data_IF_481102374501
#
_entry.id   IF_481102374501
#
_cell.length_a   1.000
_cell.length_b   1.000
_cell.length_c   1.000
_cell.angle_alpha   90.00
_cell.angle_beta   90.00
_cell.angle_gamma   90.00
#
_symmetry.space_group_name_H-M   'P 1'
#
loop_
_entity.id
_entity.type
_entity.pdbx_description
1 polymer ?
#
# COMPACT_ATOMS: atom_id res chain seq x y z
N UNK A 1 7.82 -28.49 -7.40
CA UNK A 1 9.00 -27.82 -8.71
C UNK A 1 9.72 -27.09 -7.83
N UNK A 2 11.33 -27.14 -8.45
CA UNK A 2 12.06 -26.24 -7.24
C UNK A 2 12.34 -24.87 -7.62
N UNK A 3 11.35 -24.14 -7.84
CA UNK A 3 10.68 -22.81 -7.78
C UNK A 3 9.86 -22.50 -6.33
N UNK A 4 9.57 -23.27 -5.71
CA UNK A 4 8.94 -23.53 -4.16
C UNK A 4 9.93 -22.84 -3.31
N UNK A 5 11.42 -22.95 -3.49
CA UNK A 5 12.08 -22.69 -2.30
C UNK A 5 13.23 -21.46 -2.27
N UNK A 6 12.56 -20.42 -2.81
CA UNK A 6 13.13 -18.68 -2.81
C UNK A 6 12.38 -18.63 -1.02
N UNK A 7 13.33 -18.37 -0.61
CA UNK A 7 13.31 -18.11 0.94
C UNK A 7 12.75 -16.81 0.91
N UNK A 8 12.09 -16.35 1.86
CA UNK A 8 11.41 -14.77 1.54
C UNK A 8 12.39 -13.74 1.99
N UNK A 9 13.20 -14.61 2.27
CA UNK A 9 14.98 -13.50 2.62
C UNK A 9 15.05 -12.97 1.15
N UNK A 10 15.22 -13.58 0.24
CA UNK A 10 15.82 -13.33 -0.89
C UNK A 10 14.56 -12.52 -1.78
N UNK A 11 13.26 -12.94 -1.29
CA UNK A 11 12.33 -12.02 -2.25
C UNK A 11 12.56 -10.42 -1.28
N UNK A 12 12.83 -10.07 -0.15
CA UNK A 12 13.10 -8.63 0.37
C UNK A 12 14.10 -7.83 -0.08
N UNK A 13 14.83 -8.37 -0.69
CA UNK A 13 16.43 -7.60 -0.97
C UNK A 13 16.14 -6.64 -2.15
N UNK A 14 15.05 -6.40 -2.86
CA UNK A 14 14.73 -5.61 -3.35
C UNK A 14 13.77 -4.26 -3.11
N UNK A 15 13.85 -3.72 -2.24
CA UNK A 15 13.37 -2.61 -2.09
C UNK A 15 13.87 -1.12 -2.38
N UNK A 16 14.75 -0.98 -3.39
CA UNK A 16 15.30 0.21 -3.67
C UNK A 16 14.00 1.07 -3.62
N UNK A 17 13.95 1.96 -3.29
CA UNK A 17 12.93 3.12 -3.62
C UNK A 17 12.75 3.81 -4.60
N UNK A 18 12.09 2.88 -5.53
CA UNK A 18 11.99 3.42 -6.82
C UNK A 18 10.89 4.82 -6.60
N UNK A 19 10.59 5.91 -6.55
CA UNK A 19 9.72 6.41 -6.70
C UNK A 19 9.04 6.73 -7.85
N UNK A 20 8.49 5.44 -8.42
CA UNK A 20 7.65 5.47 -9.91
C UNK A 20 6.37 5.91 -9.49
N UNK A 21 5.87 6.63 -10.40
CA UNK A 21 4.52 6.64 -10.50
C UNK A 21 3.33 5.22 -10.53
N UNK A 22 2.50 4.97 -9.50
CA UNK A 22 1.79 3.63 -9.92
C UNK A 22 1.00 3.79 -10.92
N UNK A 23 0.34 5.39 -11.13
CA UNK A 23 -1.08 5.66 -12.20
C UNK A 23 -2.23 5.68 -11.45
N UNK A 24 -1.99 5.51 -9.77
CA UNK A 24 -2.88 5.82 -8.62
C UNK A 24 -3.21 6.93 -8.17
N UNK A 25 -4.09 7.57 -7.17
CA UNK A 25 -4.57 8.51 -7.00
C UNK A 25 -5.13 8.47 -5.50
N UNK A 26 -4.78 9.33 -4.35
CA UNK A 26 -5.14 8.92 -3.31
C UNK A 26 -6.35 10.01 -3.55
N UNK A 27 -7.36 9.69 -2.16
CA UNK A 27 -8.50 11.01 -1.93
C UNK A 27 -8.55 12.16 -1.95
N UNK A 28 -7.31 12.66 -1.79
CA UNK A 28 -6.86 14.24 -2.27
C UNK A 28 -6.83 14.39 -3.82
N UNK A 29 -6.07 13.13 -4.56
CA UNK A 29 -5.57 13.32 -5.70
C UNK A 29 -4.34 13.37 -5.93
N UNK A 30 -3.40 13.00 -5.18
CA UNK A 30 -2.17 12.87 -4.77
C UNK A 30 -1.68 12.01 -5.66
N UNK A 31 -0.21 11.83 -6.05
CA UNK A 31 -0.01 10.57 -6.96
C UNK A 31 0.55 9.18 -5.56
N UNK A 32 0.07 8.36 -5.64
CA UNK A 32 0.67 7.35 -4.81
C UNK A 32 1.95 6.54 -5.73
N UNK A 33 3.00 6.87 -5.02
CA UNK A 33 4.21 6.09 -5.84
C UNK A 33 4.55 4.90 -4.88
N UNK A 34 5.74 4.19 -6.03
CA UNK A 34 6.31 2.76 -5.06
C UNK A 34 7.13 3.44 -4.34
N UNK A 35 7.27 2.89 -2.91
CA UNK A 35 7.78 3.28 -1.69
C UNK A 35 7.45 4.30 -0.84
N UNK A 36 5.96 4.65 -1.46
CA UNK A 36 5.08 5.49 -0.56
C UNK A 36 4.53 4.58 0.80
N UNK A 37 4.35 5.73 1.71
CA UNK A 37 3.98 5.00 2.78
C UNK A 37 2.41 5.95 2.81
N UNK A 38 1.05 5.00 2.40
CA UNK A 38 -0.14 5.04 2.82
C UNK A 38 -0.81 4.79 4.23
N UNK A 39 -1.65 5.95 4.69
CA UNK A 39 -2.78 5.47 5.44
C UNK A 39 -4.11 4.90 5.34
N UNK A 40 -4.67 4.12 5.98
CA UNK A 40 -6.05 3.57 5.84
C UNK A 40 -6.67 3.43 7.42
N UNK A 41 -8.43 3.91 6.95
CA UNK A 41 -8.71 2.96 8.35
C UNK A 41 -9.12 2.14 8.41
N UNK A 42 -8.88 1.30 9.33
CA UNK A 42 -9.01 0.05 10.00
C UNK A 42 -10.72 0.17 10.26
N UNK A 43 -11.22 -1.46 9.64
CA UNK A 43 -12.87 -1.78 9.58
C UNK A 43 -12.77 -2.79 10.71
N UNK A 44 -12.00 -3.55 10.82
CA UNK A 44 -12.42 -4.70 11.73
C UNK A 44 -10.71 -4.78 12.47
N UNK A 45 -11.50 -5.40 13.70
CA UNK A 45 -10.42 -5.03 14.91
C UNK A 45 -9.79 -4.24 15.15
N UNK A 46 -10.42 -3.27 15.46
CA UNK A 46 -9.99 -1.71 15.86
C UNK A 46 -9.66 -1.81 17.33
N UNK A 47 -9.83 -2.73 18.45
CA UNK A 47 -9.58 -3.01 19.71
C UNK A 47 -7.50 -3.36 19.60
N UNK A 48 -7.43 -3.67 18.39
CA UNK A 48 -6.35 -4.54 18.57
C UNK A 48 -5.30 -4.02 17.46
N UNK A 49 -5.69 -2.93 16.57
CA UNK A 49 -5.05 -2.61 15.33
C UNK A 49 -5.32 -0.53 15.87
N UNK A 50 -5.64 -0.22 16.54
CA UNK A 50 -6.38 1.08 16.15
C UNK A 50 -7.97 1.26 15.29
N UNK A 51 -7.80 2.95 15.43
CA UNK A 51 -8.78 3.39 14.11
C UNK A 51 -7.85 3.20 12.36
N UNK A 52 -6.44 3.46 12.16
CA UNK A 52 -5.79 3.21 11.31
C UNK A 52 -4.69 2.47 11.01
N UNK A 53 -3.92 2.10 10.00
CA UNK A 53 -2.96 1.15 9.58
C UNK A 53 -2.23 2.23 8.56
N UNK A 54 -0.61 2.08 8.34
CA UNK A 54 0.16 2.69 7.55
C UNK A 54 0.53 1.58 6.52
N UNK A 55 0.60 1.16 5.12
CA UNK A 55 1.24 0.53 4.39
C UNK A 55 2.15 1.17 3.59
N UNK A 56 3.52 0.29 3.35
CA UNK A 56 3.93 0.49 2.02
C UNK A 56 3.38 -0.02 1.10
N UNK A 57 3.78 0.88 -0.18
CA UNK A 57 3.67 0.70 -1.81
C UNK A 57 5.13 -0.16 -1.99
N UNK A 58 4.98 -1.21 -2.07
CA UNK A 58 5.86 -1.79 -2.77
C UNK A 58 5.56 -2.61 -4.50
N UNK A 59 6.28 -2.96 -5.16
CA UNK A 59 6.36 -3.03 -6.38
C UNK A 59 6.78 -4.94 -6.74
N UNK A 60 5.40 -5.51 -7.33
CA UNK A 60 5.71 -7.08 -7.27
C UNK A 60 5.56 -7.29 -8.95
N UNK A 61 6.73 -6.87 -9.32
CA UNK A 61 6.30 -7.00 -11.09
C UNK A 61 6.15 -6.00 -11.70
N UNK A 62 4.79 -5.87 -12.43
CA UNK A 62 4.39 -5.17 -13.04
C UNK A 62 3.03 -4.37 -11.72
N UNK A 63 2.88 -5.34 -10.57
CA UNK A 63 1.80 -5.23 -9.48
C UNK A 63 2.35 -4.53 -8.55
N UNK A 64 1.82 -3.39 -8.27
CA UNK A 64 1.55 -2.29 -6.67
C UNK A 64 0.61 -3.00 -6.05
N UNK A 65 1.46 -3.35 -4.36
CA UNK A 65 1.27 -4.24 -3.57
C UNK A 65 0.88 -3.20 -2.19
N UNK A 66 -0.33 -3.00 -1.10
CA UNK A 66 0.37 -2.37 -0.05
C UNK A 66 0.80 -3.45 0.92
N UNK A 67 1.83 -3.11 1.31
CA UNK A 67 2.53 -3.89 2.66
C UNK A 67 2.15 -3.25 3.78
N UNK A 68 1.86 -4.20 4.84
CA UNK A 68 1.59 -3.69 6.47
C UNK A 68 2.94 -3.17 6.66
N UNK A 69 2.90 -1.57 7.33
CA UNK A 69 3.83 -1.63 8.02
C UNK A 69 3.70 -1.22 9.36
N UNK A 70 2.57 -0.44 9.84
CA UNK A 70 1.99 -0.31 11.20
C UNK A 70 1.14 -0.09 11.31
N UNK A 71 0.60 0.21 12.77
CA UNK A 71 -1.06 0.35 12.84
C UNK A 71 -0.71 1.52 14.00
N UNK A 72 -1.97 2.39 14.29
CA UNK A 72 -2.10 3.30 15.03
C UNK A 72 -1.60 2.64 16.64
N UNK A 73 -1.64 1.51 16.89
CA UNK A 73 -1.14 1.08 18.12
C UNK A 73 0.15 0.50 18.04
N UNK A 74 0.75 0.54 17.09
CA UNK A 74 2.02 0.28 16.77
C UNK A 74 2.71 -0.70 15.92
N UNK A 75 3.06 -1.86 16.10
CA UNK A 75 3.48 -2.96 15.36
C UNK A 75 3.05 -4.05 15.80
N UNK A 76 1.79 -4.60 15.99
CA UNK A 76 1.09 -5.57 16.20
C UNK A 76 1.63 -6.87 15.47
N UNK A 77 1.39 -6.79 14.21
CA UNK A 77 1.73 -8.07 13.14
C UNK A 77 3.10 -7.76 12.65
N UNK A 78 4.22 -8.78 12.40
CA UNK A 78 5.25 -8.35 11.16
C UNK A 78 5.22 -7.43 10.23
N UNK A 79 6.44 -6.73 9.60
CA UNK A 79 6.08 -6.00 8.45
C UNK A 79 6.10 -7.04 7.25
N UNK A 80 4.75 -6.74 6.51
CA UNK A 80 4.18 -7.55 5.17
C UNK A 80 3.75 -8.74 5.74
N UNK A 81 3.77 -9.07 6.65
CA UNK A 81 2.54 -10.02 7.11
C UNK A 81 0.87 -9.79 6.48
N UNK A 82 0.66 -8.88 6.49
CA UNK A 82 -0.34 -8.36 5.55
C UNK A 82 -0.01 -8.00 4.28
N UNK A 83 -0.91 -7.97 2.64
CA UNK A 83 -0.82 -7.33 2.17
C UNK A 83 -2.06 -7.81 1.10
N UNK A 84 -2.33 -6.37 -0.11
CA UNK A 84 -3.51 -6.40 -0.42
C UNK A 84 -2.83 -5.64 -2.01
N UNK A 85 -3.70 -6.41 -2.91
CA UNK A 85 -3.32 -5.26 -4.24
C UNK A 85 -3.82 -3.86 -3.85
N UNK A 86 -3.39 -3.15 -4.83
CA UNK A 86 -3.27 -1.23 -4.50
C UNK A 86 -4.84 -0.88 -5.00
N UNK A 87 -4.86 -1.94 -6.58
CA UNK A 87 -6.21 -1.59 -7.08
C UNK A 87 -7.69 -2.28 -6.41
N UNK A 88 -7.54 -2.97 -5.42
CA UNK A 88 -8.45 -3.41 -4.76
C UNK A 88 -9.16 -2.28 -3.89
N UNK A 89 -8.37 -1.14 -3.81
CA UNK A 89 -9.35 0.00 -2.96
C UNK A 89 -9.54 0.78 -4.31
N UNK A 90 -10.12 0.52 -5.57
CA UNK A 90 -10.66 1.06 -6.80
C UNK A 90 -11.73 0.46 -7.04
N UNK A 91 -13.03 1.38 -7.20
CA UNK A 91 -13.88 0.49 -8.27
C UNK A 91 -13.46 -0.53 -9.25
N UNK A 92 -13.49 -1.57 -9.79
CA UNK A 92 -12.92 -2.52 -10.61
C UNK A 92 -13.63 -1.93 -12.50
N UNK A 93 -15.00 -1.48 -12.01
CA UNK A 93 -15.30 -0.92 -12.89
C UNK A 93 -14.73 0.36 -13.73
N UNK A 94 -15.10 1.38 -13.28
CA UNK A 94 -14.20 2.50 -12.83
C UNK A 94 -12.72 2.16 -13.65
N UNK A 95 -11.95 1.18 -12.78
CA UNK A 95 -10.81 0.97 -13.17
C UNK A 95 -10.61 0.72 -14.60
N UNK A 96 -11.05 -0.62 -14.81
CA UNK A 96 -11.04 -1.16 -16.49
C UNK A 96 -12.08 -0.41 -17.12
N UNK A 97 -13.09 0.84 -16.99
CA UNK A 97 -13.52 1.73 -18.34
C UNK A 97 -12.88 2.92 -18.16
N UNK A 98 -12.07 3.07 -17.58
CA UNK A 98 -11.40 4.34 -17.74
C UNK A 98 -10.48 4.78 -18.63
N UNK A 99 -10.36 6.00 -19.37
CA UNK A 99 -9.20 5.96 -20.72
C UNK A 99 -7.60 6.63 -19.45
N UNK A 100 -8.24 7.33 -18.78
CA UNK A 100 -7.05 7.80 -17.51
C UNK A 100 -7.83 7.81 -16.21
N UNK A 101 -6.81 6.39 -15.76
CA UNK A 101 -6.80 6.45 -14.20
C UNK A 101 -6.53 7.45 -12.95
N UNK A 102 -5.79 8.54 -13.75
CA UNK A 102 -5.09 9.69 -12.97
C UNK A 102 -6.40 10.40 -12.39
N UNK A 103 -7.84 10.16 -12.75
CA UNK A 103 -8.88 10.73 -12.49
C UNK A 103 -9.77 9.87 -11.64
N UNK A 104 -9.30 8.60 -11.25
CA UNK A 104 -10.18 7.79 -10.20
C UNK A 104 -9.69 7.79 -8.81
N UNK A 105 -10.44 7.90 -7.69
CA UNK A 105 -10.41 8.40 -6.90
C UNK A 105 -11.27 6.53 -5.43
N UNK A 106 -9.85 6.39 -4.60
CA UNK A 106 -10.30 5.24 -4.11
C UNK A 106 -11.85 5.18 -3.18
N UNK A 107 -12.05 3.83 -3.61
CA UNK A 107 -13.95 3.77 -2.94
C UNK A 107 -13.21 4.12 -0.86
N UNK A 108 -12.35 3.40 -0.08
CA UNK A 108 -12.11 3.58 1.02
C UNK A 108 -10.98 4.59 1.33
N UNK A 109 -11.45 5.41 2.38
CA UNK A 109 -9.99 6.50 2.43
C UNK A 109 -8.56 5.99 2.76
N UNK A 110 -7.80 6.38 1.41
CA UNK A 110 -6.46 6.08 1.06
C UNK A 110 -6.13 7.56 1.04
N UNK A 111 -4.54 7.87 2.39
CA UNK A 111 -3.75 8.95 2.33
C UNK A 111 -2.27 9.03 2.39
N UNK A 112 -1.76 9.55 1.00
CA UNK A 112 -0.35 9.23 1.04
C UNK A 112 -0.01 10.29 2.64
N UNK A 113 1.15 9.79 3.17
CA UNK A 113 1.69 10.03 4.23
C UNK A 113 3.02 10.98 4.06
N UNK A 114 3.27 12.54 3.99
CA UNK A 114 4.60 12.85 3.88
C UNK A 114 5.29 12.47 4.64
N UNK A 115 6.53 11.93 3.73
CA UNK A 115 7.87 11.13 4.86
C UNK A 115 8.53 12.40 5.44
N UNK A 116 8.05 13.54 5.69
CA UNK A 116 8.28 14.37 6.74
C UNK A 116 7.95 14.47 8.72
N UNK A 117 7.53 12.83 8.41
CA UNK A 117 6.78 12.92 10.23
C UNK A 117 7.42 11.60 10.90
N UNK A 118 9.04 11.43 10.69
CA UNK A 118 9.76 10.57 11.55
C UNK A 118 10.92 11.19 11.94
N UNK A 119 10.86 11.63 12.94
CA UNK A 119 11.73 11.82 14.09
C UNK A 119 11.05 12.98 15.12
N UNK A 120 10.50 12.37 15.95
CA UNK A 120 10.18 13.42 17.55
C UNK A 120 10.09 12.68 18.64
#
# INVERSE_FOLDING_TARGET
PLWKLLTLAECLHTLQRDSSDTGYRDNNGNPILIGSVVRMPVTLNTEVHGEWSDYTVIQKGMIPVLSYLRSEKGQIVPKGYMASLLSDEYDSKLLIFATDSTFLRPINSIIVQDSNETDS
#
